data_IF_155968650051
#
_entry.id   IF_155968650051
#
_cell.length_a   1.000
_cell.length_b   1.000
_cell.length_c   1.000
_cell.angle_alpha   90.00
_cell.angle_beta   90.00
_cell.angle_gamma   90.00
#
_symmetry.space_group_name_H-M   'P 1'
#
loop_
_entity.id
_entity.type
_entity.pdbx_description
1 polymer ?
#
# COMPACT_ATOMS: atom_id res chain seq x y z
N UNK A 1 -0.58 -1.65 -29.94
CA UNK A 1 -0.91 -2.83 -29.73
C UNK A 1 -0.79 -3.55 -28.65
N UNK A 2 -1.85 -3.37 -27.80
CA UNK A 2 -1.83 -3.58 -26.19
C UNK A 2 -1.90 -5.18 -26.04
N UNK A 3 -0.44 -5.23 -24.91
CA UNK A 3 -0.53 -6.63 -24.62
C UNK A 3 -0.21 -6.71 -23.55
N UNK A 4 -0.47 -8.52 -22.89
CA UNK A 4 -0.72 -8.46 -21.32
C UNK A 4 0.45 -8.80 -20.86
N UNK A 5 0.76 -8.63 -19.65
CA UNK A 5 2.33 -8.78 -19.17
C UNK A 5 2.33 -9.31 -17.89
N UNK A 6 3.08 -10.03 -17.58
CA UNK A 6 3.32 -10.55 -15.99
C UNK A 6 4.19 -9.69 -15.26
N UNK A 7 3.80 -8.64 -14.46
CA UNK A 7 4.70 -7.73 -13.60
C UNK A 7 5.13 -8.29 -12.17
N UNK A 8 4.47 -9.17 -11.68
CA UNK A 8 5.13 -9.91 -10.72
C UNK A 8 4.31 -10.58 -10.14
N UNK A 9 4.79 -11.96 -9.89
CA UNK A 9 4.28 -13.22 -9.51
C UNK A 9 4.71 -14.22 -10.09
N UNK A 10 3.77 -15.19 -9.84
CA UNK A 10 4.63 -16.86 -10.68
C UNK A 10 3.70 -17.02 -12.00
N UNK A 11 4.48 -16.90 -13.10
CA UNK A 11 3.91 -17.55 -14.34
C UNK A 11 3.25 -18.79 -14.47
N UNK A 12 3.97 -19.57 -13.46
CA UNK A 12 3.08 -21.39 -13.55
C UNK A 12 1.85 -21.35 -12.59
N UNK A 13 1.46 -19.82 -12.08
CA UNK A 13 0.10 -19.79 -11.08
C UNK A 13 1.10 -20.52 -9.41
N UNK A 14 2.06 -20.79 -9.41
CA UNK A 14 2.36 -21.23 -7.73
C UNK A 14 1.59 -19.83 -7.16
N UNK A 15 1.08 -20.41 -5.67
CA UNK A 15 0.63 -19.81 -4.80
C UNK A 15 1.79 -19.38 -3.49
N UNK A 16 2.32 -18.84 -3.10
CA UNK A 16 3.10 -18.53 -1.68
C UNK A 16 3.40 -17.09 -1.15
N UNK A 17 3.77 -16.79 -0.09
CA UNK A 17 4.05 -16.31 0.21
C UNK A 17 5.55 -15.77 0.34
N UNK A 18 6.10 -14.94 -0.88
CA UNK A 18 7.26 -14.83 -1.06
C UNK A 18 7.86 -13.50 -1.79
N UNK A 19 8.95 -12.91 -0.58
CA UNK A 19 9.42 -11.88 -1.54
C UNK A 19 10.50 -11.99 -2.79
N UNK A 20 10.96 -10.21 -3.09
CA UNK A 20 12.30 -11.02 -3.90
C UNK A 20 11.84 -10.80 -5.48
N UNK A 21 12.51 -10.84 -6.26
CA UNK A 21 12.63 -10.32 -7.62
C UNK A 21 11.00 -10.55 -8.05
N UNK A 22 10.58 -9.62 -9.09
CA UNK A 22 8.69 -9.42 -9.19
C UNK A 22 8.85 -11.00 -10.39
N UNK A 23 9.31 -11.94 -10.64
CA UNK A 23 9.19 -12.97 -11.30
C UNK A 23 9.64 -14.14 -10.45
N UNK A 24 9.88 -14.40 -9.31
CA UNK A 24 10.63 -14.89 -8.17
C UNK A 24 9.44 -14.81 -6.78
N UNK A 25 8.42 -13.80 -6.73
CA UNK A 25 7.92 -13.39 -5.86
C UNK A 25 6.52 -14.68 -6.00
N UNK A 26 6.18 -14.62 -4.57
CA UNK A 26 4.94 -15.46 -4.65
C UNK A 26 3.47 -14.38 -3.71
N UNK A 27 2.35 -14.64 -4.55
CA UNK A 27 1.18 -14.21 -3.97
C UNK A 27 0.05 -15.15 -3.90
N UNK A 28 -0.79 -15.10 -2.80
CA UNK A 28 -1.81 -16.06 -2.39
C UNK A 28 -3.02 -15.37 -2.49
N UNK A 29 -3.84 -15.66 -3.84
CA UNK A 29 -5.11 -14.69 -3.30
C UNK A 29 -4.86 -13.09 -3.57
N UNK A 30 -4.33 -12.45 -4.18
CA UNK A 30 -4.22 -11.43 -4.34
C UNK A 30 -5.65 -10.42 -4.90
N UNK A 31 -6.53 -9.52 -4.35
CA UNK A 31 -7.53 -9.18 -4.65
C UNK A 31 -7.53 -7.56 -4.75
N UNK A 32 -7.28 -6.80 -3.65
CA UNK A 32 -7.19 -5.19 -3.99
C UNK A 32 -5.39 -4.71 -4.51
N UNK A 33 -4.99 -3.39 -5.33
CA UNK A 33 -4.49 -3.26 -5.82
C UNK A 33 -4.42 -1.38 -5.76
N UNK A 34 -3.38 -0.77 -5.31
CA UNK A 34 -3.60 0.79 -5.18
C UNK A 34 -2.12 1.31 -5.84
N UNK A 35 -1.77 2.36 -6.32
CA UNK A 35 -0.03 2.71 -6.92
C UNK A 35 -0.18 4.30 -5.82
N UNK A 36 1.00 4.33 -5.81
CA UNK A 36 1.57 5.67 -4.88
C UNK A 36 2.09 6.80 -6.35
N UNK A 37 2.45 7.59 -5.86
CA UNK A 37 2.97 9.00 -7.23
C UNK A 37 4.08 8.76 -7.31
N UNK A 38 4.75 7.25 -6.64
CA UNK A 38 5.97 7.19 -7.42
C UNK A 38 6.08 5.44 -8.23
N UNK A 39 5.08 5.51 -8.22
CA UNK A 39 4.79 4.12 -8.88
C UNK A 39 4.59 2.72 -8.66
N UNK A 40 4.89 2.84 -6.95
CA UNK A 40 4.79 1.66 -6.22
C UNK A 40 3.76 0.76 -6.50
N UNK A 41 3.58 -0.47 -6.61
CA UNK A 41 2.08 -1.22 -6.76
C UNK A 41 1.77 -1.78 -5.49
N UNK A 42 0.58 -1.39 -3.94
CA UNK A 42 0.58 -1.94 -3.03
C UNK A 42 -0.50 -3.32 -3.61
N UNK A 43 -0.32 -4.01 -2.86
CA UNK A 43 -1.37 -5.20 -2.86
C UNK A 43 -1.55 -6.10 -1.83
N UNK A 44 -2.77 -5.89 -2.01
CA UNK A 44 -3.75 -7.21 -0.68
C UNK A 44 -3.46 -8.25 -1.42
N UNK A 45 -2.30 -9.17 -0.46
CA UNK A 45 -2.31 -10.31 -0.51
C UNK A 45 -2.90 -11.45 0.43
N UNK A 46 -4.16 -11.93 0.32
CA UNK A 46 -5.28 -11.89 1.19
C UNK A 46 -5.21 -13.15 1.94
N UNK A 47 -4.97 -14.32 1.45
CA UNK A 47 -4.45 -15.48 2.03
C UNK A 47 -3.08 -15.76 2.64
N UNK A 48 -2.80 -14.02 2.33
CA UNK A 48 -1.15 -14.30 2.55
C UNK A 48 -1.34 -13.30 4.25
N UNK A 49 -2.34 -12.65 4.43
CA UNK A 49 -2.78 -11.93 5.11
C UNK A 49 -1.59 -10.71 5.39
N UNK A 50 -1.40 -10.54 4.42
CA UNK A 50 -0.22 -9.31 3.69
C UNK A 50 -0.59 -8.68 2.92
N UNK A 51 0.16 -6.92 2.88
CA UNK A 51 -0.08 -6.27 1.96
C UNK A 51 1.56 -5.83 1.95
N UNK A 52 1.49 -6.07 0.39
CA UNK A 52 2.67 -6.27 -0.09
C UNK A 52 3.34 -4.98 -1.34
N UNK A 53 4.21 -5.08 -1.31
CA UNK A 53 4.77 -3.65 -2.24
C UNK A 53 5.79 -4.18 -3.59
N UNK A 54 5.62 -3.71 -4.49
CA UNK A 54 6.02 -3.95 -6.01
C UNK A 54 6.64 -2.62 -5.74
N UNK A 55 8.16 -2.54 -5.95
CA UNK A 55 8.87 -1.37 -6.42
C UNK A 55 9.92 -1.89 -7.01
N UNK A 56 11.45 -0.39 -6.79
CA UNK A 56 12.39 -1.18 -7.72
C UNK A 56 12.68 -1.90 -7.27
N UNK A 57 13.18 -2.41 -5.85
CA UNK A 57 13.65 -3.02 -4.65
C UNK A 57 13.06 -4.52 -5.04
N UNK A 58 11.93 -5.06 -6.20
CA UNK A 58 11.36 -6.31 -6.13
C UNK A 58 9.58 -5.64 -5.43
N UNK A 59 9.46 -7.44 -5.29
CA UNK A 59 8.07 -7.65 -4.00
C UNK A 59 8.76 -7.61 -2.40
N UNK A 60 7.97 -6.79 -2.01
CA UNK A 60 8.12 -6.87 -0.46
C UNK A 60 7.28 -6.88 0.81
N UNK A 61 7.04 -7.79 1.74
CA UNK A 61 5.76 -7.77 2.57
C UNK A 61 5.79 -6.00 3.46
N UNK A 62 5.10 -5.20 3.21
CA UNK A 62 4.93 -4.16 4.32
C UNK A 62 4.11 -4.28 5.42
N UNK A 63 2.94 -4.84 5.73
CA UNK A 63 2.62 -5.34 6.81
C UNK A 63 1.84 -6.61 6.47
N UNK A 64 1.65 -7.43 8.27
CA UNK A 64 0.95 -8.38 8.05
C UNK A 64 2.06 -9.11 7.70
N UNK A 65 1.32 -10.63 7.05
CA UNK A 65 2.05 -12.02 6.62
C UNK A 65 3.03 -12.60 7.86
N UNK A 66 3.23 -12.30 8.92
CA UNK A 66 4.54 -12.79 9.80
C UNK A 66 3.36 -14.36 10.26
N UNK A 67 2.37 -14.31 10.54
CA UNK A 67 1.99 -15.71 10.47
C UNK A 67 0.61 -15.84 9.77
N UNK A 68 0.37 -17.19 9.41
CA UNK A 68 -1.23 -17.58 8.83
C UNK A 68 -1.59 -17.52 9.34
N UNK A 69 -2.00 -16.39 10.53
CA UNK A 69 -3.31 -16.97 11.13
C UNK A 69 -3.85 -15.32 11.35
N UNK A 70 -5.55 -15.57 10.46
CA UNK A 70 -6.21 -14.43 10.43
C UNK A 70 -6.40 -14.00 12.15
N UNK A 71 -6.62 -12.24 12.07
CA UNK A 71 -6.65 -11.23 13.28
C UNK A 71 -7.25 -10.29 13.19
N UNK A 72 -6.81 -9.64 13.95
CA UNK A 72 -7.19 -7.46 13.70
C UNK A 72 -6.07 -7.07 14.69
N UNK A 73 -5.12 -7.32 15.23
CA UNK A 73 -4.11 -6.46 16.19
C UNK A 73 -3.41 -5.50 15.09
N UNK A 74 -3.35 -4.43 15.76
CA UNK A 74 -2.39 -3.39 15.25
C UNK A 74 -1.21 -3.41 15.85
N UNK A 75 -0.73 -2.30 15.45
CA UNK A 75 0.66 -1.99 15.76
C UNK A 75 1.90 -1.85 14.94
N UNK A 76 3.20 -1.90 15.09
CA UNK A 76 4.09 -2.38 14.16
C UNK A 76 3.38 -2.98 12.70
N UNK A 77 4.28 -2.51 11.71
CA UNK A 77 3.23 -2.70 10.53
C UNK A 77 3.63 -4.82 10.47
N UNK A 78 4.90 -5.17 10.43
CA UNK A 78 4.93 -6.15 10.93
C UNK A 78 4.24 -7.29 11.78
N UNK A 79 3.93 -6.70 12.74
CA UNK A 79 3.11 -6.93 13.58
C UNK A 79 1.36 -7.18 13.67
N UNK A 80 1.20 -6.00 12.99
CA UNK A 80 -0.33 -5.97 11.75
C UNK A 80 -0.94 -7.39 12.04
N UNK A 81 -2.15 -7.97 12.40
CA UNK A 81 -2.72 -8.75 11.78
C UNK A 81 -4.61 -8.41 10.81
N UNK A 82 -4.49 -8.86 9.57
CA UNK A 82 -5.86 -8.67 8.92
C UNK A 82 -6.90 -9.74 9.24
N UNK A 83 -7.92 -9.87 8.77
CA UNK A 83 -8.53 -10.78 7.85
C UNK A 83 -8.21 -11.45 6.98
N UNK A 84 -8.58 -12.23 6.18
CA UNK A 84 -8.53 -13.25 4.72
C UNK A 84 -9.19 -12.66 3.43
N UNK A 85 -10.18 -10.86 4.42
CA UNK A 85 -11.28 -10.39 3.38
C UNK A 85 -10.61 -8.62 3.77
N UNK A 86 -9.38 -8.38 2.96
CA UNK A 86 -9.57 -7.03 2.97
C UNK A 86 -8.95 -6.28 1.48
N UNK A 87 -9.01 -4.76 1.63
CA UNK A 87 -8.53 -4.35 0.43
C UNK A 87 -7.71 -3.13 0.47
N UNK A 88 -7.03 -2.40 -0.40
CA UNK A 88 -6.06 -1.44 -0.23
C UNK A 88 -6.21 -0.21 -0.57
N UNK A 89 -6.37 1.28 -0.41
CA UNK A 89 -6.24 2.59 -1.06
C UNK A 89 -5.27 3.02 -0.84
N UNK A 90 -4.30 3.82 -1.26
CA UNK A 90 -3.53 4.82 -1.43
C UNK A 90 -4.38 6.04 -0.85
N UNK A 91 -3.82 6.83 0.35
CA UNK A 91 -4.20 7.93 0.52
C UNK A 91 -3.13 8.83 0.42
N UNK A 92 -3.24 9.92 -0.41
CA UNK A 92 -1.68 10.36 -1.00
C UNK A 92 -1.55 11.69 0.59
N UNK A 93 -2.90 12.52 0.68
CA UNK A 93 -2.22 13.80 1.26
C UNK A 93 -2.10 13.59 2.74
N UNK A 94 -1.82 11.84 3.38
CA UNK A 94 -1.49 11.30 4.60
C UNK A 94 -0.58 10.44 4.49
N UNK A 95 0.22 10.15 3.26
CA UNK A 95 1.07 9.27 3.19
C UNK A 95 1.08 7.81 3.54
N UNK A 96 -0.67 7.84 3.23
CA UNK A 96 -0.88 6.22 3.93
C UNK A 96 -1.59 5.38 3.17
N UNK A 97 -1.65 3.66 3.44
CA UNK A 97 -2.50 2.96 2.96
C UNK A 97 -3.71 2.66 4.04
N UNK A 98 -5.08 3.17 3.70
CA UNK A 98 -6.16 2.98 4.15
C UNK A 98 -6.48 1.15 3.65
N UNK A 99 -6.66 0.57 4.74
CA UNK A 99 -6.96 -0.97 4.49
C UNK A 99 -8.81 -1.38 5.07
N UNK A 100 -9.18 -1.81 4.31
CA UNK A 100 -10.57 -2.17 4.00
C UNK A 100 -10.85 -3.64 4.14
N UNK A 101 -10.38 -3.56 5.82
CA UNK A 101 -10.17 -4.87 6.03
C UNK A 101 -11.71 -5.82 6.75
N UNK A 102 -12.52 -5.87 5.65
CA UNK A 102 -14.00 -6.55 5.78
C UNK A 102 -14.38 -7.62 6.72
N UNK A 103 -13.54 -8.70 6.41
CA UNK A 103 -13.93 -9.67 7.51
C UNK A 103 -13.47 -9.33 9.07
N UNK A 104 -12.95 -8.32 9.02
CA UNK A 104 -12.89 -7.64 10.49
C UNK A 104 -13.70 -6.10 10.77
N UNK A 105 -14.64 -5.88 10.06
CA UNK A 105 -15.58 -5.09 10.16
C UNK A 105 -14.69 -3.88 10.59
N UNK A 106 -13.89 -3.33 9.56
CA UNK A 106 -12.88 -2.21 10.23
C UNK A 106 -12.01 -1.87 9.34
N UNK A 107 -11.84 -0.55 8.47
CA UNK A 107 -10.78 0.96 8.37
C UNK A 107 -9.78 0.54 9.14
N UNK A 108 -8.97 -0.28 8.55
CA UNK A 108 -7.17 0.64 9.19
C UNK A 108 -5.92 1.54 8.50
N UNK A 109 -5.53 1.89 8.88
CA UNK A 109 -4.57 3.17 8.59
C UNK A 109 -3.27 2.65 8.70
N UNK A 110 -2.30 2.35 7.65
CA UNK A 110 -0.36 2.46 7.33
C UNK A 110 0.04 3.44 7.12
N UNK A 111 0.75 4.16 7.69
CA UNK A 111 1.27 5.29 7.65
C UNK A 111 2.61 4.58 6.63
N UNK A 112 3.00 5.15 5.26
CA UNK A 112 3.91 4.31 4.59
C UNK A 112 5.59 5.42 4.71
N UNK A 113 6.55 4.97 3.87
CA UNK A 113 8.15 5.57 4.40
C UNK A 113 7.53 7.24 3.60
N UNK A 114 8.31 7.93 3.93
CA UNK A 114 8.01 9.19 2.84
C UNK A 114 8.52 9.16 1.49
N UNK A 115 9.84 8.54 2.17
CA UNK A 115 10.08 7.98 0.27
C UNK A 115 9.38 7.69 -0.37
N UNK A 116 7.94 6.61 -0.45
CA UNK A 116 7.00 6.38 -1.20
C UNK A 116 6.11 7.76 -1.64
N UNK A 117 6.06 8.66 -1.49
CA UNK A 117 5.15 9.59 -1.37
C UNK A 117 5.80 10.76 -1.80
N UNK A 118 7.02 11.36 -1.58
CA UNK A 118 7.69 12.09 -2.20
C UNK A 118 7.96 11.92 -4.05
N UNK A 119 6.73 12.57 -4.33
CA UNK A 119 7.33 12.79 -5.74
C UNK A 119 8.84 14.63 -5.13
N UNK A 120 9.87 14.25 -6.02
CA UNK A 120 11.08 15.18 -6.06
C UNK A 120 9.65 16.35 -6.60
N UNK A 121 9.49 17.45 -6.27
CA UNK A 121 8.90 18.91 -7.10
C UNK A 121 10.50 19.23 -7.30
N UNK A 122 11.21 18.72 -8.33
CA UNK A 122 12.68 19.04 -8.59
C UNK A 122 11.85 20.64 -9.82
N UNK A 123 11.93 21.56 -9.13
CA UNK A 123 12.05 22.62 -9.86
C UNK A 123 11.39 24.15 -8.57
N UNK A 124 11.90 25.05 -7.90
CA UNK A 124 13.23 26.20 -8.35
C UNK A 124 14.03 26.18 -7.23
N UNK A 125 15.77 26.11 -7.35
CA UNK A 125 16.29 26.79 -6.61
C UNK A 125 15.57 28.48 -6.55
N UNK A 126 15.23 28.98 -6.17
CA UNK A 126 14.79 30.93 -5.89
C UNK A 126 15.07 31.40 -4.98
N UNK A 127 16.32 32.17 -5.00
CA UNK A 127 16.34 33.39 -4.56
C UNK A 127 15.38 34.10 -4.37
N UNK A 128 14.62 34.52 -3.30
CA UNK A 128 13.82 35.82 -3.43
C UNK A 128 12.23 35.25 -3.00
N UNK A 129 11.98 35.27 -1.92
CA UNK A 129 10.92 35.75 -0.92
C UNK A 129 9.46 35.61 -1.97
N UNK A 130 8.95 34.28 -1.01
CA UNK A 130 7.45 34.23 -0.15
C UNK A 130 7.18 33.57 0.54
N UNK A 131 7.16 33.40 1.70
CA UNK A 131 7.14 32.23 2.63
C UNK A 131 5.21 32.32 2.94
N UNK A 132 4.50 31.65 2.37
CA UNK A 132 3.53 31.51 3.17
C UNK A 132 3.72 30.20 4.19
N UNK A 133 3.27 30.44 5.37
CA UNK A 133 3.25 29.30 6.38
C UNK A 133 2.00 28.11 5.63
N UNK A 134 3.05 27.13 5.90
CA UNK A 134 2.18 25.97 5.59
C UNK A 134 1.78 25.90 7.52
N UNK A 135 0.16 26.05 7.84
CA UNK A 135 0.13 26.00 8.88
C UNK A 135 -0.83 24.32 8.77
N UNK A 136 0.00 23.12 9.19
CA UNK A 136 -1.00 22.21 9.35
C UNK A 136 -1.49 22.33 10.80
N UNK A 137 -2.92 22.05 10.36
CA UNK A 137 -4.45 22.51 10.73
C UNK A 137 -4.32 20.58 11.22
N UNK A 138 -4.57 20.67 12.59
CA UNK A 138 -4.98 18.94 13.24
C UNK A 138 -6.69 18.74 13.16
N UNK A 139 -7.27 18.88 12.27
CA UNK A 139 -8.81 18.76 11.95
C UNK A 139 -8.38 17.85 10.68
N UNK A 140 -9.15 17.00 10.86
CA UNK A 140 -9.82 15.64 10.39
C UNK A 140 -10.82 16.17 9.30
N UNK A 141 -10.87 16.16 7.76
CA UNK A 141 -12.25 16.32 7.21
C UNK A 141 -11.86 15.38 6.24
N UNK A 142 -12.47 14.39 7.07
CA UNK A 142 -13.46 13.04 5.88
C UNK A 142 -14.39 13.79 5.06
N UNK A 143 -14.37 13.65 3.90
CA UNK A 143 -15.46 13.90 3.20
C UNK A 143 -15.95 13.01 2.09
N UNK A 144 -16.80 12.16 2.75
CA UNK A 144 -17.45 10.85 1.80
C UNK A 144 -18.17 11.36 0.89
N UNK A 145 -17.40 11.30 -0.54
CA UNK A 145 -18.57 11.23 -1.42
C UNK A 145 -19.44 10.25 -1.35
N UNK A 146 -21.08 10.55 -1.37
CA UNK A 146 -22.28 9.45 -1.62
C UNK A 146 -22.26 9.79 -3.11
N UNK A 147 -22.51 9.34 -4.17
CA UNK A 147 -22.78 9.71 -5.20
C UNK A 147 -24.47 8.38 -5.56
N UNK A 148 -25.35 9.04 -5.83
CA UNK A 148 -26.55 8.61 -5.92
C UNK A 148 -26.47 7.55 -6.91
#
# INVERSE_FOLDING_TARGET
DSRGRLVAGSFQGYTGHVDGKPSDARFNHPRGITVDDKGNVYVADTQNLAIRKIGDSGVTTIAGGKSNVAGYRDGPSEDAKFSNDFDVVYVRPTCSLLVIDRGNAALRQISLDQEDCDYQSNSISSTGLYSYPVVYSDSVNILVFFTR
#
